data_IF_644326888496
#
_entry.id   IF_644326888496
#
_cell.length_a   1.000
_cell.length_b   1.000
_cell.length_c   1.000
_cell.angle_alpha   90.00
_cell.angle_beta   90.00
_cell.angle_gamma   90.00
#
_symmetry.space_group_name_H-M   'P 1'
#
loop_
_entity.id
_entity.type
_entity.pdbx_description
1 polymer ?
#
# COMPACT_ATOMS: atom_id res chain seq x y z
N UNK A 1 -0.43 2.51 61.14
CA UNK A 1 -1.64 2.24 59.74
C UNK A 1 -1.15 1.02 59.58
N UNK A 2 -2.38 -0.01 59.65
CA UNK A 2 -2.40 -1.13 60.18
C UNK A 2 -2.50 -2.37 59.11
N UNK A 3 -1.96 -3.28 59.20
CA UNK A 3 -1.60 -4.49 58.01
C UNK A 3 -2.51 -5.17 57.44
N UNK A 4 -3.94 -4.37 57.99
CA UNK A 4 -5.13 -5.35 56.86
C UNK A 4 -5.30 -4.29 55.98
N UNK A 5 -5.01 -3.44 55.58
CA UNK A 5 -5.28 -2.62 54.22
C UNK A 5 -4.37 -2.73 53.12
N UNK A 6 -3.39 -3.66 53.60
CA UNK A 6 -2.12 -3.94 51.94
C UNK A 6 -2.91 -5.00 52.01
N UNK A 7 -2.65 -6.01 52.71
CA UNK A 7 -3.67 -7.45 52.41
C UNK A 7 -4.76 -7.23 51.62
N UNK A 8 -5.60 -6.00 51.77
CA UNK A 8 -7.28 -6.36 51.04
C UNK A 8 -6.84 -5.61 49.24
N UNK A 9 -5.72 -4.34 49.25
CA UNK A 9 -5.22 -4.13 48.16
C UNK A 9 -4.50 -5.11 47.25
N UNK A 10 -3.41 -5.83 47.73
CA UNK A 10 -2.74 -6.98 47.20
C UNK A 10 -4.47 -7.97 46.74
N UNK A 11 -5.48 -8.40 47.75
CA UNK A 11 -6.36 -9.11 47.04
C UNK A 11 -7.38 -8.62 45.77
N UNK A 12 -7.29 -7.28 45.69
CA UNK A 12 -8.59 -6.84 44.90
C UNK A 12 -7.31 -6.94 43.21
N UNK A 13 -5.66 -6.49 43.37
CA UNK A 13 -4.81 -6.03 42.34
C UNK A 13 -5.04 -7.89 41.43
N UNK A 14 -4.92 -8.60 42.08
CA UNK A 14 -4.99 -10.24 42.13
C UNK A 14 -6.43 -10.48 41.28
N UNK A 15 -7.57 -9.79 41.80
CA UNK A 15 -8.81 -10.41 41.07
C UNK A 15 -8.82 -9.55 39.87
N UNK A 16 -7.96 -8.27 40.08
CA UNK A 16 -8.47 -7.60 38.85
C UNK A 16 -7.70 -7.80 37.48
N UNK A 17 -6.34 -8.71 37.96
CA UNK A 17 -5.22 -9.29 36.95
C UNK A 17 -6.17 -10.93 36.45
N UNK A 18 -6.75 -11.74 37.47
CA UNK A 18 -7.21 -12.82 36.65
C UNK A 18 -8.96 -12.41 36.21
N UNK A 19 -9.31 -11.31 35.86
CA UNK A 19 -9.91 -10.77 35.27
C UNK A 19 -9.61 -10.15 33.48
N UNK A 20 -8.52 -9.77 33.94
CA UNK A 20 -7.64 -9.11 32.76
C UNK A 20 -7.06 -10.70 31.92
N UNK A 21 -6.70 -11.91 32.33
CA UNK A 21 -6.33 -12.93 31.70
C UNK A 21 -7.54 -13.79 31.66
N UNK A 22 -8.60 -13.53 32.33
CA UNK A 22 -10.20 -13.82 31.84
C UNK A 22 -10.49 -13.70 30.49
N UNK A 23 -10.46 -12.54 30.59
CA UNK A 23 -10.72 -11.84 29.32
C UNK A 23 -9.69 -11.89 27.61
N UNK A 24 -8.42 -12.18 28.22
CA UNK A 24 -7.66 -12.39 27.22
C UNK A 24 -7.89 -14.08 26.89
N UNK A 25 -8.03 -14.83 27.63
CA UNK A 25 -8.63 -16.31 27.32
C UNK A 25 -9.74 -15.80 26.37
N UNK A 26 -10.71 -15.61 26.59
CA UNK A 26 -12.01 -15.15 26.11
C UNK A 26 -11.56 -14.21 24.44
N UNK A 27 -11.02 -13.32 24.52
CA UNK A 27 -10.25 -12.93 23.36
C UNK A 27 -9.66 -13.94 22.29
N UNK A 28 -8.93 -14.59 23.03
CA UNK A 28 -8.41 -15.68 22.18
C UNK A 28 -9.32 -16.84 21.39
N UNK A 29 -9.86 -16.70 22.01
CA UNK A 29 -11.46 -18.01 21.39
C UNK A 29 -11.94 -17.20 20.96
N UNK A 30 -12.52 -16.50 20.92
CA UNK A 30 -13.33 -15.26 20.03
C UNK A 30 -13.36 -14.26 19.06
N UNK A 31 -11.88 -13.80 19.08
CA UNK A 31 -11.29 -12.98 18.35
C UNK A 31 -10.39 -13.32 17.38
N UNK A 32 -9.82 -14.71 17.44
CA UNK A 32 -9.32 -15.19 15.91
C UNK A 32 -9.95 -15.68 15.07
N UNK A 33 -9.77 -15.53 13.73
CA UNK A 33 -10.76 -15.20 12.74
C UNK A 33 -10.86 -16.63 11.94
N UNK A 34 -10.75 -18.01 12.73
CA UNK A 34 -10.89 -18.89 12.69
C UNK A 34 -11.94 -19.35 13.16
N UNK A 35 -12.14 -18.72 14.64
CA UNK A 35 -13.22 -19.07 15.52
C UNK A 35 -14.55 -19.46 15.27
N UNK A 36 -14.86 -18.36 14.34
CA UNK A 36 -16.05 -17.46 13.79
C UNK A 36 -16.40 -18.53 12.41
N UNK A 37 -16.65 -20.26 12.29
CA UNK A 37 -16.86 -20.52 10.94
C UNK A 37 -16.07 -22.03 10.74
N UNK A 38 -15.38 -22.31 11.67
CA UNK A 38 -14.81 -23.70 11.40
C UNK A 38 -14.38 -24.49 12.39
N UNK A 39 -14.89 -25.74 12.33
CA UNK A 39 -15.17 -26.38 13.11
C UNK A 39 -14.08 -27.41 13.28
N UNK A 40 -12.91 -27.50 12.46
CA UNK A 40 -11.55 -28.00 12.21
C UNK A 40 -10.59 -27.31 13.39
N UNK A 41 -10.81 -25.86 13.63
CA UNK A 41 -9.94 -24.56 14.23
C UNK A 41 -10.14 -25.40 15.44
N UNK A 42 -10.78 -26.15 16.06
CA UNK A 42 -10.80 -25.99 17.60
C UNK A 42 -10.27 -27.53 17.36
N UNK A 43 -10.61 -28.32 16.84
CA UNK A 43 -9.80 -30.09 16.46
C UNK A 43 -8.21 -30.01 16.20
N UNK A 44 -7.75 -28.93 15.07
CA UNK A 44 -6.46 -28.49 14.73
C UNK A 44 -6.16 -27.58 15.48
N UNK A 45 -5.47 -27.58 16.95
CA UNK A 45 -5.03 -26.76 17.38
C UNK A 45 -3.46 -26.41 16.88
N UNK A 46 -3.71 -25.21 16.00
CA UNK A 46 -2.34 -24.77 15.60
C UNK A 46 -1.30 -24.51 16.69
N UNK A 47 -0.50 -25.24 16.46
CA UNK A 47 0.97 -25.66 17.65
C UNK A 47 1.44 -24.01 17.68
N UNK A 48 1.52 -22.92 16.75
CA UNK A 48 1.98 -21.63 16.74
C UNK A 48 0.48 -20.81 17.96
N UNK A 49 -0.57 -20.85 17.90
CA UNK A 49 -1.74 -20.26 18.46
C UNK A 49 -1.51 -20.89 19.99
N UNK A 50 -0.98 -21.38 20.27
CA UNK A 50 -0.59 -22.59 21.60
C UNK A 50 0.43 -21.96 21.80
N UNK A 51 1.78 -22.14 21.58
CA UNK A 51 2.96 -21.41 21.71
C UNK A 51 2.85 -20.43 21.95
N UNK A 52 2.52 -19.24 21.46
CA UNK A 52 2.06 -17.94 21.31
C UNK A 52 1.36 -17.76 23.00
N UNK A 53 -0.17 -18.13 23.25
CA UNK A 53 -1.10 -18.32 24.35
C UNK A 53 0.01 -18.50 25.70
N UNK A 54 0.66 -19.56 25.43
CA UNK A 54 1.48 -20.12 26.24
C UNK A 54 2.55 -18.94 27.23
N UNK A 55 3.11 -18.50 26.20
CA UNK A 55 3.89 -17.91 26.28
C UNK A 55 3.51 -16.80 26.45
N UNK A 56 2.39 -15.52 26.19
CA UNK A 56 1.83 -14.30 26.61
C UNK A 56 1.34 -15.02 28.16
N UNK A 57 0.59 -15.83 28.44
CA UNK A 57 0.49 -16.59 29.88
C UNK A 57 1.35 -16.24 31.06
N UNK A 58 2.58 -17.17 30.99
CA UNK A 58 4.04 -16.95 31.40
C UNK A 58 4.24 -15.53 31.44
N UNK A 59 4.66 -14.68 30.43
CA UNK A 59 4.85 -13.35 30.69
C UNK A 59 4.14 -12.75 31.75
N UNK A 60 2.93 -12.81 31.44
CA UNK A 60 1.43 -12.05 32.29
C UNK A 60 1.55 -12.50 33.71
N UNK A 61 1.99 -14.05 34.39
CA UNK A 61 2.14 -14.70 35.24
C UNK A 61 3.52 -13.94 35.94
N UNK A 62 4.60 -13.70 35.03
CA UNK A 62 5.86 -12.91 35.39
C UNK A 62 5.94 -11.57 35.90
N UNK A 63 5.06 -10.66 35.18
CA UNK A 63 4.74 -9.55 35.53
C UNK A 63 3.57 -9.12 36.60
N UNK A 64 2.92 -10.26 36.79
CA UNK A 64 2.16 -10.42 38.24
C UNK A 64 3.43 -10.62 39.57
N UNK A 65 3.84 -11.88 39.29
CA UNK A 65 4.88 -11.84 40.68
C UNK A 65 5.44 -10.68 40.76
N UNK A 66 6.29 -9.79 39.45
CA UNK A 66 6.63 -8.99 39.70
C UNK A 66 6.44 -7.48 40.13
N UNK A 67 5.33 -7.39 40.07
CA UNK A 67 4.39 -6.24 40.46
C UNK A 67 4.15 -6.55 41.77
N UNK A 68 3.51 -7.63 42.02
CA UNK A 68 3.65 -7.91 43.85
C UNK A 68 4.80 -7.39 44.47
N UNK A 69 5.99 -7.87 43.65
CA UNK A 69 6.82 -7.52 44.86
C UNK A 69 7.31 -6.26 44.66
N UNK A 70 7.20 -5.34 43.54
CA UNK A 70 7.55 -4.52 43.49
C UNK A 70 6.46 -3.15 44.84
N UNK A 71 5.07 -3.63 44.43
CA UNK A 71 4.26 -3.23 45.16
C UNK A 71 4.40 -2.88 46.95
N UNK A 72 5.20 -4.89 47.22
CA UNK A 72 5.41 -4.46 48.56
C UNK A 72 6.21 -3.87 48.96
N UNK A 73 7.49 -4.20 47.90
CA UNK A 73 8.56 -3.21 47.90
C UNK A 73 8.46 -1.63 48.41
N UNK A 74 6.95 -0.96 47.41
CA UNK A 74 7.02 -0.07 47.45
C UNK A 74 6.42 0.54 48.55
N UNK A 75 5.44 -0.07 49.46
CA UNK A 75 4.67 0.47 50.75
C UNK A 75 5.57 -0.06 51.72
N UNK A 76 6.62 -0.67 51.63
CA UNK A 76 7.39 -1.33 52.73
C UNK A 76 8.63 -0.39 52.70
N UNK A 77 8.77 0.29 51.60
CA UNK A 77 9.62 1.48 51.73
C UNK A 77 9.60 2.93 52.77
N UNK A 78 8.12 2.97 52.64
CA UNK A 78 7.93 3.84 53.27
C UNK A 78 7.65 4.13 54.30
N UNK A 79 8.01 2.78 54.89
CA UNK A 79 7.64 1.93 56.55
C UNK A 79 9.05 2.86 57.39
N UNK A 80 10.27 3.05 56.84
CA UNK A 80 10.77 3.63 57.39
C UNK A 80 12.01 2.21 58.40
N UNK A 81 12.49 1.19 58.02
CA UNK A 81 13.49 0.63 58.48
C UNK A 81 14.75 0.63 58.56
N UNK A 82 15.84 0.31 59.57
CA UNK A 82 16.81 1.10 59.26
C UNK A 82 17.76 -0.13 58.43
N UNK A 83 18.57 0.66 57.82
CA UNK A 83 19.35 -0.25 56.33
C UNK A 83 18.48 0.10 54.94
N UNK A 84 17.62 0.50 54.75
CA UNK A 84 16.55 0.69 53.55
C UNK A 84 17.43 1.68 52.83
N UNK A 85 18.44 2.89 52.97
CA UNK A 85 19.25 3.60 52.10
C UNK A 85 20.02 2.81 51.34
N UNK A 86 20.87 1.51 51.90
CA UNK A 86 21.93 0.88 51.17
C UNK A 86 21.19 -0.12 50.06
N UNK A 87 20.24 -0.71 50.81
CA UNK A 87 19.29 -1.69 49.61
C UNK A 87 18.67 -0.57 48.24
N UNK A 88 17.82 0.29 48.62
CA UNK A 88 17.67 0.95 47.05
C UNK A 88 19.13 1.57 46.63
N UNK A 89 19.62 2.34 46.92
CA UNK A 89 21.10 2.26 45.98
C UNK A 89 21.37 1.34 45.57
N UNK A 90 21.36 0.58 45.65
CA UNK A 90 22.13 -1.01 45.12
C UNK A 90 20.45 -1.35 44.02
N UNK A 91 19.94 -1.82 44.43
CA UNK A 91 18.93 -2.11 44.02
C UNK A 91 18.20 -0.99 42.74
N UNK A 92 18.36 0.33 42.60
CA UNK A 92 18.30 1.19 41.55
C UNK A 92 19.92 0.82 40.42
N UNK A 93 21.10 1.20 41.40
CA UNK A 93 22.34 0.83 40.62
C UNK A 93 22.27 -0.39 39.32
N UNK A 94 21.78 -1.60 39.95
CA UNK A 94 20.93 -2.63 39.61
C UNK A 94 20.12 -2.62 38.00
N UNK A 95 19.40 -1.73 38.51
CA UNK A 95 18.20 -1.45 37.44
C UNK A 95 18.51 -0.86 36.41
N UNK A 96 19.22 0.39 36.43
CA UNK A 96 20.21 1.03 35.80
C UNK A 96 20.91 0.50 34.93
N UNK A 97 21.95 -0.24 35.45
CA UNK A 97 22.90 -1.21 35.01
C UNK A 97 22.38 -2.38 34.10
N UNK A 98 21.23 -2.97 34.32
CA UNK A 98 20.48 -4.01 33.12
C UNK A 98 19.53 -3.17 32.37
N UNK A 99 18.72 -1.53 32.59
CA UNK A 99 18.48 -1.27 31.72
C UNK A 99 19.19 -0.50 30.13
N UNK A 100 20.63 -0.20 30.40
CA UNK A 100 21.54 0.06 29.91
C UNK A 100 21.58 -0.82 28.52
N UNK A 101 21.99 -2.00 28.52
CA UNK A 101 21.97 -2.85 27.28
C UNK A 101 20.62 -3.15 26.82
N UNK A 102 19.83 -3.20 27.40
CA UNK A 102 18.38 -3.49 26.32
C UNK A 102 17.83 -1.82 26.07
N UNK A 103 18.41 -0.65 26.28
CA UNK A 103 18.06 0.70 25.85
C UNK A 103 18.78 0.68 24.44
N UNK A 104 20.09 0.28 24.40
CA UNK A 104 21.07 0.14 23.34
C UNK A 104 20.35 -0.64 22.16
N UNK A 105 19.73 -1.70 23.04
CA UNK A 105 19.40 -3.04 21.89
C UNK A 105 17.70 -2.36 21.06
N UNK A 106 17.12 -1.88 22.13
CA UNK A 106 16.01 -1.12 21.63
C UNK A 106 16.23 0.23 20.70
N UNK A 107 17.50 0.78 20.97
CA UNK A 107 17.78 1.63 19.95
C UNK A 107 17.90 1.90 18.75
N UNK A 108 19.01 0.11 18.49
CA UNK A 108 19.14 -0.65 17.70
C UNK A 108 18.68 -1.00 16.67
N UNK A 109 17.64 -1.65 17.37
CA UNK A 109 16.08 -2.58 16.41
C UNK A 109 15.34 -1.15 15.83
N UNK A 110 15.21 -0.31 16.85
CA UNK A 110 14.55 1.20 16.34
C UNK A 110 15.17 1.32 14.85
N UNK A 111 16.58 2.10 14.79
CA UNK A 111 17.49 2.12 14.16
C UNK A 111 16.81 1.28 12.64
N UNK A 112 17.06 0.13 12.71
CA UNK A 112 17.36 -1.12 12.02
C UNK A 112 15.85 -0.92 11.28
N UNK A 113 14.79 -1.65 12.45
CA UNK A 113 13.67 -1.16 11.66
C UNK A 113 13.10 0.06 10.77
N UNK A 114 13.59 1.08 10.73
CA UNK A 114 13.14 2.12 10.11
C UNK A 114 13.62 2.00 8.89
N UNK A 115 15.30 1.69 9.24
CA UNK A 115 15.74 1.34 7.48
C UNK A 115 15.33 0.16 6.96
N UNK A 116 14.86 -0.52 7.40
CA UNK A 116 14.33 -1.97 6.72
C UNK A 116 13.06 -1.76 5.74
N UNK A 117 12.55 -0.92 7.01
CA UNK A 117 11.09 -0.19 6.03
C UNK A 117 11.10 0.57 5.47
N UNK A 118 12.30 2.18 5.39
CA UNK A 118 12.21 2.52 4.12
C UNK A 118 12.81 1.58 2.77
N UNK A 119 13.63 0.60 3.05
CA UNK A 119 14.10 -0.01 2.23
C UNK A 119 13.48 -1.52 1.09
N UNK A 120 11.87 -1.52 2.17
CA UNK A 120 10.90 -2.78 1.31
C UNK A 120 10.41 -1.76 0.95
N UNK A 121 9.95 -0.05 1.74
CA UNK A 121 8.99 0.20 0.69
C UNK A 121 9.50 1.24 -0.53
N UNK A 122 10.85 1.35 -0.67
CA UNK A 122 11.06 2.18 -1.62
C UNK A 122 11.42 1.57 -2.45
N UNK A 123 12.20 -0.05 -2.53
CA UNK A 123 12.24 -0.79 -3.83
C UNK A 123 11.10 -1.00 -4.63
N UNK A 124 10.18 -1.29 -4.34
CA UNK A 124 9.01 -1.68 -5.04
C UNK A 124 8.44 -0.31 -5.83
N UNK A 125 7.90 0.76 -5.18
CA UNK A 125 7.80 1.85 -5.66
C UNK A 125 8.17 2.52 -6.77
N UNK A 126 9.74 2.16 -6.86
CA UNK A 126 10.75 2.50 -8.04
C UNK A 126 10.50 1.75 -9.06
N UNK A 127 10.28 0.29 -9.14
CA UNK A 127 10.01 -0.78 -9.81
C UNK A 127 8.66 -0.76 -10.27
N UNK A 128 7.42 -0.15 -9.76
CA UNK A 128 6.71 -0.30 -10.13
C UNK A 128 5.93 1.23 -11.20
N UNK A 129 6.95 2.09 -10.28
CA UNK A 129 6.94 3.47 -11.84
C UNK A 129 7.55 3.10 -12.84
N UNK A 130 8.79 2.63 -12.75
CA UNK A 130 9.54 2.26 -14.07
C UNK A 130 8.76 0.92 -14.49
N UNK A 131 8.49 0.37 -14.41
CA UNK A 131 7.66 -0.82 -15.25
C UNK A 131 6.13 -0.63 -15.87
N UNK A 132 5.60 0.61 -14.71
CA UNK A 132 4.42 1.51 -15.74
C UNK A 132 5.26 2.25 -16.78
N UNK A 133 6.27 2.92 -16.43
CA UNK A 133 6.50 3.71 -17.89
C UNK A 133 7.08 3.00 -19.05
N UNK A 134 7.95 1.90 -18.87
CA UNK A 134 8.01 0.98 -19.71
C UNK A 134 6.64 0.32 -20.41
N UNK A 135 5.46 -0.08 -19.70
CA UNK A 135 4.23 -0.44 -20.41
C UNK A 135 3.71 0.78 -20.81
N UNK A 136 4.01 2.23 -20.75
CA UNK A 136 3.40 3.31 -22.07
C UNK A 136 4.06 3.56 -22.77
N UNK A 137 5.48 3.15 -22.58
CA UNK A 137 6.02 3.42 -23.78
C UNK A 137 5.91 2.37 -25.34
N UNK A 138 5.68 1.39 -24.44
CA UNK A 138 5.20 -0.22 -25.55
C UNK A 138 4.45 0.37 -25.84
N UNK A 139 3.44 0.77 -25.26
CA UNK A 139 1.95 0.80 -25.76
C UNK A 139 2.06 2.07 -27.07
N UNK A 140 2.38 3.38 -26.80
CA UNK A 140 2.80 4.12 -27.28
C UNK A 140 3.37 3.77 -28.70
N UNK A 141 4.23 2.94 -28.51
CA UNK A 141 5.13 2.37 -29.80
C UNK A 141 4.40 1.25 -30.22
N UNK A 142 3.61 0.71 -30.00
CA UNK A 142 2.34 -0.10 -30.80
C UNK A 142 1.30 0.47 -31.04
N UNK A 143 0.87 1.46 -30.81
CA UNK A 143 -0.45 2.51 -31.18
C UNK A 143 0.41 3.41 -32.12
N UNK A 144 1.98 3.23 -32.42
CA UNK A 144 2.47 4.56 -33.98
C UNK A 144 2.29 3.27 -34.94
N UNK A 145 3.28 1.81 -34.57
CA UNK A 145 3.29 1.19 -35.06
C UNK A 145 2.02 0.62 -36.52
N UNK A 146 0.80 0.44 -35.53
CA UNK A 146 -0.59 0.00 -35.75
C UNK A 146 -1.45 1.11 -36.66
N UNK A 147 -1.37 2.75 -36.15
CA UNK A 147 -1.30 3.45 -36.78
C UNK A 147 -0.96 3.83 -38.44
N UNK A 148 0.43 3.40 -38.35
CA UNK A 148 1.44 3.77 -39.52
C UNK A 148 0.70 2.96 -40.56
N UNK A 149 0.57 1.42 -39.64
CA UNK A 149 0.43 0.58 -41.04
C UNK A 149 -1.39 0.42 -41.29
N UNK A 150 -2.30 1.05 -40.53
CA UNK A 150 -3.67 0.92 -40.97
C UNK A 150 -3.65 1.98 -42.18
N UNK A 151 -2.60 3.21 -42.11
CA UNK A 151 -2.70 4.70 -42.70
C UNK A 151 -2.12 4.27 -43.80
N UNK A 152 -1.35 3.52 -43.84
CA UNK A 152 -0.54 3.02 -45.12
C UNK A 152 -1.47 1.78 -45.94
N UNK A 153 -1.84 1.09 -45.23
CA UNK A 153 -2.89 0.29 -45.74
C UNK A 153 -3.90 0.49 -46.61
N UNK A 154 -4.63 1.68 -45.73
CA UNK A 154 -5.93 2.41 -46.39
C UNK A 154 -5.18 3.30 -47.43
N UNK A 155 -4.13 3.44 -47.68
CA UNK A 155 -3.83 4.68 -48.27
C UNK A 155 -3.73 4.17 -49.96
N UNK A 156 -3.11 3.00 -49.57
CA UNK A 156 -2.91 1.44 -50.52
C UNK A 156 -4.05 1.15 -51.42
N UNK A 157 -5.24 0.11 -50.59
CA UNK A 157 -6.44 0.24 -51.09
C UNK A 157 -7.04 1.76 -51.77
N UNK A 158 -6.74 3.07 -51.13
CA UNK A 158 -7.11 4.07 -51.58
C UNK A 158 -7.09 4.35 -53.75
N UNK A 159 -6.59 3.88 -53.67
CA UNK A 159 -5.94 4.11 -55.33
C UNK A 159 -6.55 3.85 -56.39
N UNK A 160 -7.85 4.03 -55.99
CA UNK A 160 -8.77 3.88 -57.41
C UNK A 160 -9.79 5.15 -56.76
N UNK A 161 -11.58 4.86 -58.01
CA UNK A 161 -12.29 5.58 -57.76
C UNK A 161 -13.09 5.23 -56.30
N UNK A 162 -12.63 5.62 -55.26
CA UNK A 162 -13.05 5.30 -54.07
C UNK A 162 -13.87 6.03 -53.42
N UNK A 163 -15.50 6.10 -52.90
CA UNK A 163 -16.31 7.05 -52.09
C UNK A 163 -15.88 7.28 -51.27
N UNK A 164 -15.66 9.00 -50.73
CA UNK A 164 -15.19 8.72 -49.39
C UNK A 164 -15.84 8.58 -48.06
N UNK A 165 -16.88 8.03 -48.17
CA UNK A 165 -17.53 7.59 -47.05
C UNK A 165 -17.97 5.94 -46.76
N UNK A 166 -16.91 5.13 -47.88
CA UNK A 166 -16.44 3.89 -47.38
C UNK A 166 -14.94 3.94 -46.70
N UNK A 167 -14.44 4.63 -46.98
CA UNK A 167 -12.40 4.77 -46.52
C UNK A 167 -12.65 5.24 -44.63
N UNK A 168 -14.04 6.40 -44.34
CA UNK A 168 -13.91 6.28 -43.13
C UNK A 168 -14.90 5.22 -42.45
N UNK A 169 -15.72 4.68 -42.89
CA UNK A 169 -16.42 3.07 -42.71
C UNK A 169 -15.15 2.22 -41.78
N UNK A 170 -14.33 1.65 -42.83
CA UNK A 170 -13.10 0.95 -42.89
C UNK A 170 -12.01 1.78 -41.64
N UNK A 171 -11.64 2.82 -41.61
CA UNK A 171 -11.43 3.69 -40.60
C UNK A 171 -11.89 3.18 -39.02
N UNK A 172 -13.50 3.91 -39.38
CA UNK A 172 -13.81 3.09 -37.93
C UNK A 172 -13.40 1.55 -37.01
N UNK A 173 -14.20 0.84 -38.28
CA UNK A 173 -14.10 -0.57 -38.15
C UNK A 173 -12.62 -1.26 -37.79
N UNK A 174 -11.74 -0.15 -37.91
CA UNK A 174 -10.05 -0.56 -37.18
C UNK A 174 -9.79 0.25 -36.10
N UNK A 175 -11.18 0.95 -35.60
CA UNK A 175 -11.03 1.73 -34.24
C UNK A 175 -10.21 3.46 -34.39
N UNK A 176 -10.39 3.89 -35.30
CA UNK A 176 -10.17 5.44 -35.87
C UNK A 176 -11.33 5.93 -35.46
N UNK A 177 -10.88 6.83 -34.75
CA UNK A 177 -12.26 8.44 -34.47
C UNK A 177 -12.47 8.78 -35.51
N UNK A 178 -11.60 8.83 -36.82
CA UNK A 178 -12.05 9.67 -38.44
C UNK A 178 -10.75 9.35 -38.93
N UNK A 179 -10.83 9.94 -40.25
CA UNK A 179 -10.32 10.10 -41.63
C UNK A 179 -10.12 11.67 -42.12
N UNK A 180 -8.88 12.27 -42.87
CA UNK A 180 -9.13 13.03 -44.00
C UNK A 180 -7.97 12.74 -44.85
N UNK A 181 -8.63 13.11 -46.28
CA UNK A 181 -7.68 12.59 -47.47
C UNK A 181 -7.46 13.70 -48.01
N UNK A 182 -6.00 13.65 -48.39
CA UNK A 182 -5.21 14.64 -49.09
C UNK A 182 -4.85 14.15 -50.77
N UNK A 183 -5.20 15.03 -51.69
CA UNK A 183 -4.76 14.99 -52.77
C UNK A 183 -3.00 15.38 -53.03
N UNK A 184 -2.35 14.96 -53.93
CA UNK A 184 -0.97 15.04 -54.05
C UNK A 184 -0.81 16.68 -54.05
N UNK A 185 -1.22 17.42 -54.44
CA UNK A 185 -1.22 19.03 -54.31
C UNK A 185 -1.64 19.20 -53.27
N UNK A 186 -1.98 18.25 -51.62
CA UNK A 186 -1.76 18.68 -50.52
C UNK A 186 -3.48 19.11 -49.95
N UNK A 187 -4.30 19.58 -51.06
CA UNK A 187 -5.84 20.17 -51.17
C UNK A 187 -6.41 18.82 -49.96
N UNK A 188 -7.16 19.14 -49.18
CA UNK A 188 -8.21 18.29 -48.49
C UNK A 188 -9.32 18.08 -49.22
N UNK A 189 -9.30 16.50 -49.92
CA UNK A 189 -10.55 15.95 -50.59
C UNK A 189 -11.67 15.94 -50.03
N UNK A 190 -11.66 15.21 -48.96
CA UNK A 190 -12.11 14.54 -48.17
C UNK A 190 -12.20 14.44 -46.55
N UNK A 191 -13.17 14.91 -45.48
CA UNK A 191 -12.34 15.48 -43.60
C UNK A 191 -13.56 14.61 -43.45
N UNK A 192 -13.79 13.80 -42.22
CA UNK A 192 -14.51 13.66 -41.20
C UNK A 192 -14.79 14.45 -40.35
N UNK A 193 -16.19 14.79 -39.88
CA UNK A 193 -16.99 15.84 -39.09
C UNK A 193 -16.91 15.90 -37.62
N UNK A 194 -15.45 15.37 -37.34
CA UNK A 194 -15.88 14.99 -35.92
C UNK A 194 -14.03 15.30 -36.00
N UNK A 195 -13.07 15.58 -37.37
CA UNK A 195 -11.75 16.07 -36.78
C UNK A 195 -11.50 17.16 -37.27
N UNK A 196 -11.42 18.05 -36.03
CA UNK A 196 -11.35 19.56 -36.21
C UNK A 196 -9.89 20.52 -36.01
N UNK A 197 -8.56 19.55 -35.91
CA UNK A 197 -7.55 19.82 -36.28
C UNK A 197 -6.35 19.49 -37.39
N UNK A 198 -6.04 20.36 -38.11
CA UNK A 198 -5.57 20.11 -39.09
C UNK A 198 -4.06 19.93 -39.04
N UNK A 199 -2.92 18.77 -40.04
CA UNK A 199 -1.69 19.14 -39.94
C UNK A 199 -0.79 19.99 -40.18
N UNK A 200 -0.27 21.06 -39.96
CA UNK A 200 0.56 21.93 -40.47
C UNK A 200 0.71 21.67 -42.26
N UNK A 201 1.05 23.20 -42.64
CA UNK A 201 1.89 22.65 -44.47
C UNK A 201 2.85 22.00 -44.44
N UNK A 202 3.81 22.63 -43.39
CA UNK A 202 5.42 21.56 -43.38
C UNK A 202 5.17 20.01 -43.42
N UNK A 203 4.21 19.73 -42.43
CA UNK A 203 3.96 17.91 -41.83
C UNK A 203 3.30 17.41 -43.03
N UNK A 204 2.08 18.14 -43.79
CA UNK A 204 1.79 17.71 -45.08
C UNK A 204 2.95 17.55 -45.91
N UNK A 205 3.59 18.49 -46.29
CA UNK A 205 4.35 18.30 -47.69
C UNK A 205 5.16 17.38 -46.91
N UNK A 206 6.01 17.02 -45.66
CA UNK A 206 6.53 15.72 -45.47
C UNK A 206 6.15 14.13 -45.52
N UNK A 207 4.96 14.44 -45.27
CA UNK A 207 3.76 13.24 -45.44
C UNK A 207 4.00 12.26 -47.13
N UNK A 208 3.33 13.92 -47.61
CA UNK A 208 3.32 13.38 -49.26
C UNK A 208 4.41 13.15 -50.55
N UNK A 209 5.96 13.34 -49.27
CA UNK A 209 7.13 12.80 -49.65
C UNK A 209 7.18 11.31 -49.53
N UNK A 210 6.41 10.77 -48.99
CA UNK A 210 6.37 9.14 -48.55
C UNK A 210 6.86 8.71 -47.20
N UNK A 211 7.06 10.02 -46.41
CA UNK A 211 7.62 9.89 -44.94
C UNK A 211 6.40 9.65 -44.00
N UNK A 212 6.06 8.35 -43.53
CA UNK A 212 5.06 8.42 -42.64
C UNK A 212 5.51 9.09 -41.57
N UNK A 213 4.26 9.60 -40.74
CA UNK A 213 4.08 10.38 -39.57
C UNK A 213 3.13 10.20 -38.54
N UNK A 214 3.76 10.03 -37.59
CA UNK A 214 2.74 9.57 -36.15
C UNK A 214 3.07 10.93 -34.98
N UNK A 215 2.18 11.50 -34.28
CA UNK A 215 2.36 12.30 -33.15
C UNK A 215 0.90 11.74 -31.97
N UNK A 216 1.47 11.95 -31.08
CA UNK A 216 0.70 11.63 -30.06
C UNK A 216 0.73 13.14 -29.41
N UNK A 217 -0.35 13.56 -29.19
CA UNK A 217 -0.65 14.97 -28.61
C UNK A 217 -1.47 14.47 -27.29
N UNK A 218 -0.64 15.03 -26.01
CA UNK A 218 -1.49 14.79 -24.53
C UNK A 218 -2.89 15.30 -24.86
N UNK A 219 -4.11 14.92 -24.49
CA UNK A 219 -5.07 15.66 -24.39
C UNK A 219 -5.63 16.54 -23.44
N UNK A 220 -5.49 17.69 -23.79
CA UNK A 220 -5.59 18.96 -22.89
C UNK A 220 -6.52 18.50 -22.03
N UNK A 221 -6.67 17.97 -20.99
CA UNK A 221 -7.76 17.43 -20.35
C UNK A 221 -8.13 16.19 -20.53
N UNK A 222 -7.91 14.89 -19.92
CA UNK A 222 -8.81 13.80 -19.55
C UNK A 222 -9.38 14.30 -18.21
N UNK A 223 -10.70 14.72 -18.97
CA UNK A 223 -11.43 14.84 -17.77
C UNK A 223 -12.25 13.62 -17.17
N UNK A 224 -11.36 13.79 -15.76
CA UNK A 224 -10.82 12.51 -14.96
C UNK A 224 -12.36 12.18 -14.40
N UNK A 225 -12.50 11.02 -15.30
CA UNK A 225 -14.44 10.39 -14.77
C UNK A 225 -14.32 10.00 -13.41
N UNK A 226 -14.10 10.99 -12.76
CA UNK A 226 -14.30 10.76 -10.81
C UNK A 226 -16.15 10.03 -11.26
N UNK A 227 -16.25 8.70 -10.96
CA UNK A 227 -17.07 7.81 -10.54
C UNK A 227 -18.18 8.67 -9.41
N UNK A 228 -19.33 9.58 -10.19
CA UNK A 228 -20.31 9.96 -9.83
C UNK A 228 -20.27 11.76 -9.76
N UNK A 229 -19.09 11.86 -10.75
CA UNK A 229 -19.49 13.64 -11.63
C UNK A 229 -20.28 13.87 -12.49
N UNK A 230 -21.61 14.23 -11.78
CA UNK A 230 -22.73 14.97 -12.88
C UNK A 230 -22.62 16.72 -13.43
N UNK A 231 -22.64 15.51 -14.63
CA UNK A 231 -22.05 17.26 -15.92
C UNK A 231 -23.29 18.49 -15.01
N UNK A 232 -22.59 19.28 -14.54
CA UNK A 232 -23.36 20.68 -14.23
C UNK A 232 -23.06 21.44 -15.86
N UNK A 233 -24.37 22.08 -16.17
CA UNK A 233 -23.63 22.91 -17.24
C UNK A 233 -22.93 24.08 -18.02
#
# INVERSE_FOLDING_TARGET
MSQTDSKRRIYWISGFLGFFVLIYLVSIVFLNPSSVGNTLFVWKLNLWAVVWALNFVVILVLLFILARDLIKLFFEYQSSQPGSRIKSKLVLTLAIFSLFPALIMLFLAFGLMNRNLQQWFSSPAEQMLNSSRAIADRYYEQGRENAIAVASSLAFETGGEIRPADIERRARERGFAGVAVYDRQGRVTYRSRNWLDLPNKELRASVLTGRPYYRVEKNQEPEVLIPGATRTD
#
